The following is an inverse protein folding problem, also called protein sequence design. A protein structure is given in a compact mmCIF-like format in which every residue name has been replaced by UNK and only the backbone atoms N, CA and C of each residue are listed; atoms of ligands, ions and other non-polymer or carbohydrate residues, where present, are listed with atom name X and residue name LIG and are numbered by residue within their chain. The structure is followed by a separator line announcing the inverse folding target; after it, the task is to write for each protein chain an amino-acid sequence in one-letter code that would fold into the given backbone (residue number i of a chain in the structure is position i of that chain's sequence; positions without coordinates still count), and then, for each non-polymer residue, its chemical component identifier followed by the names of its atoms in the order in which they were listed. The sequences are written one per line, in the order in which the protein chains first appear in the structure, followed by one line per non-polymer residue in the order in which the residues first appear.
data_IF_846829882317
#
_entry.id   IF_846829882317
#
_cell.length_a   1.000
_cell.length_b   1.000
_cell.length_c   1.000
_cell.angle_alpha   90.00
_cell.angle_beta   90.00
_cell.angle_gamma   90.00
#
_symmetry.space_group_name_H-M   'P 1'
#
loop_
_entity.id
_entity.type
_entity.pdbx_description
1 polymer ?
#
# COMPACT_ATOMS: atom_id res chain seq x y z
N UNK A 1 -26.35 -2.51 2.79
CA UNK A 1 -25.09 -3.56 3.07
C UNK A 1 -25.65 -4.01 4.84
N UNK A 2 -25.64 -5.02 4.60
CA UNK A 2 -25.60 -5.78 5.84
C UNK A 2 -24.13 -5.61 7.49
N UNK A 3 -24.56 -4.81 8.04
CA UNK A 3 -23.13 -4.38 8.89
C UNK A 3 -22.35 -5.21 9.25
N UNK A 4 -22.54 -6.58 9.03
CA UNK A 4 -21.57 -7.71 9.17
C UNK A 4 -20.31 -7.67 7.63
N UNK A 5 -20.92 -7.42 6.82
CA UNK A 5 -19.94 -7.74 5.72
C UNK A 5 -18.64 -6.88 5.88
N UNK A 6 -19.04 -5.25 5.64
CA UNK A 6 -17.94 -4.36 5.94
C UNK A 6 -17.40 -4.62 6.90
N UNK A 7 -17.79 -5.22 8.11
CA UNK A 7 -16.54 -5.95 9.14
C UNK A 7 -15.71 -6.30 9.02
N UNK A 8 -16.29 -7.85 8.42
CA UNK A 8 -15.12 -9.16 7.55
C UNK A 8 -14.63 -8.16 6.97
N UNK A 9 -15.00 -7.47 5.89
CA UNK A 9 -14.15 -6.67 5.18
C UNK A 9 -12.48 -5.62 5.69
N UNK A 10 -13.33 -5.14 6.91
CA UNK A 10 -12.54 -4.51 7.44
C UNK A 10 -11.39 -5.24 7.92
N UNK A 11 -11.84 -6.03 8.65
CA UNK A 11 -11.21 -7.27 9.75
C UNK A 11 -9.69 -7.68 8.63
N UNK A 12 -10.28 -8.41 7.35
CA UNK A 12 -9.43 -9.27 6.29
C UNK A 12 -8.54 -7.80 6.05
N UNK A 13 -8.41 -6.27 5.73
CA UNK A 13 -7.89 -5.50 5.03
C UNK A 13 -6.98 -5.68 6.28
N UNK A 14 -7.23 -4.71 7.54
CA UNK A 14 -6.54 -4.87 8.68
C UNK A 14 -5.60 -5.95 8.48
N UNK A 15 -6.17 -7.27 8.50
CA UNK A 15 -5.02 -8.58 9.11
C UNK A 15 -3.84 -8.49 8.04
N UNK A 16 -4.56 -8.51 6.69
CA UNK A 16 -3.16 -8.31 5.52
C UNK A 16 -2.38 -7.29 5.83
N UNK A 17 -2.58 -6.06 6.23
CA UNK A 17 -1.78 -5.28 6.48
C UNK A 17 -0.64 -5.30 7.50
N UNK A 18 -1.27 -5.91 8.56
CA UNK A 18 -0.77 -6.06 9.47
C UNK A 18 0.33 -7.53 9.36
N UNK A 19 -0.07 -8.23 8.73
CA UNK A 19 0.81 -9.46 8.21
C UNK A 19 2.03 -8.55 7.17
N UNK A 20 1.61 -7.96 6.45
CA UNK A 20 2.54 -6.58 5.58
C UNK A 20 3.89 -6.11 6.73
N UNK A 21 2.92 -5.65 7.30
CA UNK A 21 3.95 -5.02 8.43
C UNK A 21 4.86 -6.12 9.46
N UNK A 22 4.35 -7.12 9.61
CA UNK A 22 4.92 -7.61 10.64
C UNK A 22 6.01 -8.53 9.58
N UNK A 23 5.63 -8.88 8.37
CA UNK A 23 7.47 -9.15 7.35
C UNK A 23 7.57 -7.82 7.28
N UNK A 24 7.74 -6.84 6.74
CA UNK A 24 8.90 -5.73 7.07
C UNK A 24 9.74 -5.57 8.16
N UNK A 25 8.49 -6.00 9.47
CA UNK A 25 9.65 -5.99 10.56
C UNK A 25 10.81 -6.85 10.17
N UNK A 26 10.39 -8.29 10.51
CA UNK A 26 10.82 -9.07 10.63
C UNK A 26 12.17 -9.24 9.00
N UNK A 27 11.85 -8.94 8.25
CA UNK A 27 12.88 -8.47 7.35
C UNK A 27 14.31 -7.53 7.31
N UNK A 28 13.49 -6.56 8.96
CA UNK A 28 14.29 -5.16 9.62
C UNK A 28 15.32 -6.11 10.36
N UNK A 29 14.43 -6.93 10.94
CA UNK A 29 15.45 -7.96 12.10
C UNK A 29 16.62 -8.67 11.69
N UNK A 30 15.71 -9.48 10.77
CA UNK A 30 16.89 -10.19 9.98
C UNK A 30 18.36 -9.68 9.20
N UNK A 31 17.62 -8.95 8.94
CA UNK A 31 18.70 -8.08 8.30
C UNK A 31 19.79 -7.06 8.66
N UNK A 32 19.03 -6.28 9.91
CA UNK A 32 20.06 -5.90 11.01
C UNK A 32 21.03 -6.71 11.89
N UNK A 33 20.55 -7.98 11.97
CA UNK A 33 21.59 -8.98 12.11
C UNK A 33 22.09 -9.75 11.39
N UNK A 34 22.45 -9.68 10.07
CA UNK A 34 23.58 -9.64 9.03
C UNK A 34 24.30 -8.93 8.73
N UNK A 35 24.03 -7.28 9.17
CA UNK A 35 24.99 -6.50 8.59
C UNK A 35 25.92 -6.76 10.08
N UNK A 36 25.49 -6.50 11.56
CA UNK A 36 26.27 -6.55 12.62
C UNK A 36 27.43 -7.96 12.61
N UNK A 37 26.94 -8.87 12.03
CA UNK A 37 27.86 -10.44 11.67
C UNK A 37 28.53 -10.15 10.45
N UNK A 38 28.47 -9.51 9.24
CA UNK A 38 29.72 -9.25 8.42
C UNK A 38 30.67 -8.33 8.61
N UNK A 39 30.15 -7.42 9.70
CA UNK A 39 31.68 -5.92 9.78
C UNK A 39 32.36 -6.59 11.07
N UNK A 40 32.27 -7.84 11.66
CA UNK A 40 32.97 -8.38 12.90
C UNK A 40 32.88 -7.64 13.98
N UNK A 41 32.43 -6.04 13.90
CA UNK A 41 32.34 -4.86 14.93
C UNK A 41 31.08 -4.55 15.27
N UNK A 42 31.22 -4.65 16.44
CA UNK A 42 30.05 -3.12 16.73
C UNK A 42 29.42 -2.25 16.38
N UNK A 43 30.14 -1.65 15.09
CA UNK A 43 30.02 -0.20 14.71
C UNK A 43 28.46 -0.22 14.04
N UNK A 44 28.10 0.69 14.25
CA UNK A 44 26.60 1.09 13.36
C UNK A 44 26.78 1.06 11.84
N UNK A 45 25.90 0.11 11.09
CA UNK A 45 25.88 0.39 9.42
C UNK A 45 26.29 1.73 8.69
N UNK A 46 27.26 1.04 7.85
CA UNK A 46 27.69 2.30 7.35
C UNK A 46 26.32 3.25 6.75
N UNK A 47 26.59 4.09 5.90
CA UNK A 47 25.50 5.06 5.74
C UNK A 47 25.06 4.99 4.39
N UNK A 48 25.60 4.19 3.48
CA UNK A 48 25.28 3.81 2.31
C UNK A 48 24.77 2.39 2.16
N UNK A 49 24.80 1.22 3.37
CA UNK A 49 23.79 0.58 3.18
C UNK A 49 22.70 1.09 3.43
N UNK A 50 22.37 2.14 5.06
CA UNK A 50 21.53 2.55 5.16
C UNK A 50 20.60 2.95 4.04
N UNK A 51 20.53 3.83 3.12
CA UNK A 51 20.03 4.59 1.80
C UNK A 51 19.88 3.13 0.93
N UNK A 52 20.65 2.33 0.63
CA UNK A 52 20.08 1.08 0.06
C UNK A 52 19.07 0.65 0.59
N UNK A 53 18.99 -0.03 1.96
CA UNK A 53 18.04 -0.50 2.82
C UNK A 53 16.58 0.45 2.46
N UNK A 54 16.74 1.79 2.62
CA UNK A 54 15.39 2.80 2.58
C UNK A 54 14.77 2.36 1.14
N UNK A 55 15.64 2.59 0.37
CA UNK A 55 15.14 2.59 -1.10
C UNK A 55 14.51 1.16 -1.24
N UNK A 56 15.13 0.07 -0.86
CA UNK A 56 14.36 -1.19 -0.72
C UNK A 56 13.38 -1.10 -0.43
N UNK A 57 13.15 -0.75 1.08
CA UNK A 57 11.77 -0.24 1.75
C UNK A 57 10.93 0.35 0.76
N UNK A 58 11.02 1.61 0.62
CA UNK A 58 10.33 2.32 -0.16
C UNK A 58 9.74 1.26 -1.59
N UNK A 59 10.86 1.07 -2.34
CA UNK A 59 10.01 -0.02 -3.44
C UNK A 59 9.06 -0.94 -3.34
N UNK A 60 9.26 -1.73 -2.11
CA UNK A 60 8.41 -2.83 -0.93
C UNK A 60 7.25 -2.09 -1.33
N UNK A 61 6.97 -1.09 -0.19
CA UNK A 61 5.81 -0.38 0.14
C UNK A 61 5.04 0.01 -1.10
N UNK A 62 6.05 1.00 -2.03
CA UNK A 62 4.96 1.19 -3.12
C UNK A 62 4.59 -0.13 -3.85
N UNK A 63 4.92 -0.79 -4.20
CA UNK A 63 4.38 -2.12 -4.83
C UNK A 63 3.19 -2.48 -4.22
N UNK A 64 3.27 -2.50 -2.71
CA UNK A 64 2.02 -3.26 -2.14
C UNK A 64 0.76 -2.20 -2.09
N UNK A 65 1.56 -0.74 -2.27
CA UNK A 65 0.58 0.36 -2.83
C UNK A 65 -0.18 -0.04 -4.20
N UNK A 66 0.72 -0.48 -4.75
CA UNK A 66 -0.14 -1.07 -6.34
C UNK A 66 -1.01 -2.11 -5.73
N UNK A 67 -0.55 -3.54 -5.64
CA UNK A 67 -1.59 -4.61 -5.17
C UNK A 67 -2.86 -4.52 -4.54
N UNK A 68 -2.53 -3.14 -3.57
CA UNK A 68 -3.89 -2.78 -2.85
C UNK A 68 -4.76 -1.88 -3.66
N UNK A 69 -4.40 -0.96 -4.50
CA UNK A 69 -5.16 -0.43 -5.73
C UNK A 69 -6.00 -0.82 -6.37
N UNK A 70 -4.89 -2.00 -7.10
CA UNK A 70 -5.55 -2.86 -7.74
C UNK A 70 -6.93 -3.37 -7.01
N UNK A 71 -6.49 -4.21 -6.12
CA UNK A 71 -8.04 -4.84 -5.14
C UNK A 71 -8.80 -3.98 -5.10
N UNK A 72 -8.44 -2.54 -4.99
CA UNK A 72 -9.27 -1.71 -4.69
C UNK A 72 -10.12 -1.26 -6.14
N UNK A 73 -9.47 -1.34 -6.96
CA UNK A 73 -10.38 -0.74 -8.79
C UNK A 73 -11.43 -2.26 -8.51
N UNK A 74 -10.83 -3.66 -8.45
CA UNK A 74 -12.09 -4.27 -8.59
C UNK A 74 -13.52 -4.84 -7.37
N UNK A 75 -12.89 -3.66 -6.35
CA UNK A 75 -13.77 -3.63 -5.30
C UNK A 75 -14.93 -2.71 -5.36
N UNK A 76 -14.73 -1.80 -6.24
CA UNK A 76 -15.17 -0.52 -6.36
C UNK A 76 -15.79 -0.23 -7.41
N UNK A 77 -16.27 -1.42 -8.08
CA UNK A 77 -16.89 -1.85 -9.54
C UNK A 77 -18.16 -1.28 -9.73
N UNK A 78 -18.90 -0.49 -10.82
CA UNK A 78 -20.26 -0.17 -10.10
C UNK A 78 -20.50 1.14 -9.53
N UNK A 79 -19.63 2.00 -8.69
CA UNK A 79 -19.26 2.99 -8.36
C UNK A 79 -19.19 4.52 -9.16
N UNK A 80 -19.79 5.72 -8.99
CA UNK A 80 -19.36 6.78 -9.70
C UNK A 80 -18.17 6.70 -10.38
N UNK A 81 -17.88 6.79 -11.87
CA UNK A 81 -16.90 6.70 -12.71
C UNK A 81 -15.95 7.18 -11.77
N UNK A 82 -16.19 8.85 -11.61
CA UNK A 82 -15.32 9.76 -10.72
C UNK A 82 -14.68 9.69 -9.94
N UNK A 83 -14.82 8.32 -8.85
CA UNK A 83 -14.57 8.05 -8.13
C UNK A 83 -13.22 6.55 -8.78
N UNK A 84 -13.89 5.87 -9.65
CA UNK A 84 -13.25 5.24 -10.20
C UNK A 84 -11.98 5.74 -10.44
N UNK A 85 -12.34 6.78 -11.39
CA UNK A 85 -11.20 7.55 -12.26
C UNK A 85 -9.88 8.30 -11.00
N UNK A 86 -10.16 8.28 -9.88
CA UNK A 86 -9.33 8.67 -9.08
C UNK A 86 -8.54 7.28 -8.07
N UNK A 87 -9.26 6.54 -8.05
CA UNK A 87 -8.09 4.77 -7.88
C UNK A 87 -7.29 4.79 -9.05
N UNK A 88 -7.38 4.96 -10.26
CA UNK A 88 -6.78 4.86 -11.31
C UNK A 88 -5.66 5.76 -11.43
N UNK A 89 -5.87 7.19 -11.28
CA UNK A 89 -5.10 7.85 -11.13
C UNK A 89 -3.89 7.69 -10.31
N UNK A 90 -4.11 7.29 -8.80
CA UNK A 90 -3.29 6.67 -7.75
C UNK A 90 -2.65 5.84 -7.67
N UNK A 91 -3.00 4.63 -8.86
CA UNK A 91 -2.63 3.53 -9.27
C UNK A 91 -0.99 4.26 -10.52
N UNK A 92 -1.73 4.90 -11.15
CA UNK A 92 -0.80 5.70 -12.03
C UNK A 92 0.53 6.01 -11.41
N UNK A 93 0.08 6.89 -10.10
CA UNK A 93 1.06 7.73 -9.82
C UNK A 93 1.90 7.08 -8.52
N UNK A 94 1.05 6.08 -7.92
CA UNK A 94 2.21 5.13 -7.26
C UNK A 94 3.20 4.19 -8.26
N UNK A 95 2.67 3.76 -9.77
CA UNK A 95 4.02 3.28 -10.73
C UNK A 95 4.95 4.18 -10.73
N UNK A 96 4.61 5.15 -11.12
CA UNK A 96 5.69 6.47 -11.33
C UNK A 96 6.94 6.30 -9.96
N UNK A 97 5.83 6.29 -8.63
CA UNK A 97 7.08 6.37 -7.54
C UNK A 97 7.93 5.13 -7.18
N UNK A 98 7.10 4.23 -7.72
CA UNK A 98 8.36 2.78 -7.31
C UNK A 98 9.20 3.15 -8.61
N UNK A 99 8.83 3.56 -9.78
CA UNK A 99 9.75 4.05 -10.83
C UNK A 99 10.73 4.88 -10.34
N UNK A 100 10.35 5.41 -9.27
CA UNK A 100 11.20 6.61 -9.31
C UNK A 100 12.31 6.01 -8.23
N UNK A 101 12.47 5.16 -7.43
CA UNK A 101 12.40 4.07 -6.03
C UNK A 101 13.56 2.98 -6.81
N UNK A 102 12.87 2.72 -7.87
CA UNK A 102 13.79 1.13 -7.92
C UNK A 102 15.00 1.90 -9.03
N UNK A 103 15.02 3.00 -9.42
CA UNK A 103 15.92 2.92 -10.40
C UNK A 103 17.21 3.55 -9.71
N UNK A 104 16.98 4.21 -8.18
CA UNK A 104 18.06 4.70 -7.52
C UNK A 104 18.77 3.59 -6.70
N UNK A 105 20.14 4.13 -6.54
CA UNK A 105 21.53 3.20 -5.63
C UNK A 105 21.10 3.90 -4.55
N UNK A 106 21.37 4.64 -4.24
CA UNK A 106 21.55 5.97 -3.22
C UNK A 106 20.63 6.91 -2.64
N UNK A 107 20.63 7.88 -1.93
CA UNK A 107 19.55 9.03 -2.24
C UNK A 107 20.37 10.21 -2.61
N UNK A 108 21.64 10.17 -2.77
CA UNK A 108 22.13 10.95 -4.01
C UNK A 108 21.82 10.78 -5.64
N UNK A 109 21.26 9.65 -6.10
CA UNK A 109 20.68 9.17 -7.05
C UNK A 109 18.87 10.22 -7.31
N UNK A 110 18.56 10.65 -6.23
CA UNK A 110 16.68 11.38 -5.85
C UNK A 110 17.22 12.41 -5.67
N UNK A 111 16.90 13.46 -6.25
CA UNK A 111 16.53 15.04 -5.81
C UNK A 111 15.76 15.33 -4.89
N UNK A 112 15.70 16.13 -3.94
CA UNK A 112 14.74 16.52 -2.72
C UNK A 112 13.67 16.96 -3.53
N UNK A 113 13.24 17.37 -4.96
CA UNK A 113 12.22 17.70 -5.40
C UNK A 113 11.14 16.06 -5.50
N UNK A 114 11.99 15.23 -6.37
CA UNK A 114 11.50 13.88 -5.98
C UNK A 114 11.11 13.52 -4.98
N UNK A 115 11.53 13.75 -3.79
CA UNK A 115 10.95 13.29 -2.53
C UNK A 115 9.84 13.88 -2.16
N UNK A 116 10.18 15.66 -2.12
CA UNK A 116 8.70 16.20 -1.76
C UNK A 116 7.59 15.98 -2.96
N UNK A 117 7.52 16.22 -4.15
CA UNK A 117 7.09 15.68 -5.28
C UNK A 117 6.38 14.27 -4.14
N UNK A 118 7.01 12.85 -4.55
CA UNK A 118 6.34 11.65 -3.60
C UNK A 118 5.43 11.87 -2.62
N UNK A 119 5.87 12.66 -1.70
CA UNK A 119 4.77 13.03 -0.17
C UNK A 119 3.48 13.59 -0.96
N UNK A 120 3.55 14.43 -1.87
CA UNK A 120 2.95 15.28 -2.17
C UNK A 120 1.79 14.61 -2.78
N UNK A 121 2.26 13.48 -3.72
CA UNK A 121 1.32 12.54 -4.61
C UNK A 121 0.58 11.22 -3.91
N UNK A 122 1.55 11.04 -2.90
CA UNK A 122 0.77 10.23 -1.64
C UNK A 122 -0.05 10.42 -0.41
N UNK A 123 0.09 11.85 -0.10
CA UNK A 123 -1.61 12.97 -0.01
C UNK A 123 -2.45 12.99 -0.50
N UNK A 124 -2.26 13.31 -2.00
CA UNK A 124 -3.29 13.00 -3.01
C UNK A 124 -4.21 12.09 -2.70
N UNK A 125 -3.10 10.90 -2.68
CA UNK A 125 -3.71 9.79 -2.88
C UNK A 125 -4.55 9.20 -1.52
N UNK A 126 -4.21 9.55 -0.22
CA UNK A 126 -4.98 9.44 0.85
C UNK A 126 -6.13 10.07 1.15
N UNK A 127 -5.75 11.64 0.45
CA UNK A 127 -7.20 12.32 -0.09
C UNK A 127 -8.36 11.42 -0.45
N UNK A 128 -8.22 11.19 -1.83
CA UNK A 128 -8.96 10.34 -2.73
C UNK A 128 -9.48 8.85 -1.88
N UNK A 129 -9.14 8.22 -1.24
CA UNK A 129 -9.12 7.19 -0.33
C UNK A 129 -10.45 7.47 0.69
N UNK A 130 -9.76 8.39 1.41
CA UNK A 130 -10.69 9.21 2.26
C UNK A 130 -12.51 9.66 1.57
N UNK A 131 -12.18 10.49 0.51
CA UNK A 131 -13.59 10.41 -0.05
C UNK A 131 -14.33 9.22 -0.67
N UNK A 132 -13.63 8.37 -1.03
CA UNK A 132 -14.13 7.26 -1.59
C UNK A 132 -14.74 6.22 -0.44
N UNK A 133 -14.03 6.45 0.87
CA UNK A 133 -14.84 5.85 2.38
C UNK A 133 -16.00 6.81 2.72
N UNK A 134 -16.05 8.03 2.59
CA UNK A 134 -16.99 8.93 2.81
C UNK A 134 -18.35 8.67 1.81
N UNK A 135 -17.95 9.02 0.78
CA UNK A 135 -19.24 8.20 -0.34
C UNK A 135 -19.45 6.98 0.07
N UNK A 136 -19.18 5.69 -0.08
CA UNK A 136 -19.44 4.58 1.06
C UNK A 136 -20.11 4.46 1.89
N UNK A 137 -19.90 5.51 3.42
CA UNK A 137 -20.66 5.91 4.16
C UNK A 137 -21.98 6.09 4.08
N UNK A 138 -22.30 7.41 3.12
CA UNK A 138 -22.93 8.30 2.90
C UNK A 138 -24.13 7.81 1.99
N UNK A 139 -23.50 6.89 1.11
CA UNK A 139 -24.78 6.31 0.03
C UNK A 139 -25.01 4.68 0.22
N UNK A 140 -25.73 4.42 -0.65
CA UNK A 140 -26.16 3.14 -0.90
C UNK A 140 -25.84 2.50 -2.32
N UNK A 141 -24.94 3.02 -3.32
CA UNK A 141 -24.81 2.88 -4.43
C UNK A 141 -25.69 1.23 -5.27
N UNK A 142 -26.82 1.53 -5.87
CA UNK A 142 -27.23 0.05 -6.60
C UNK A 142 -26.86 -0.31 -8.13
N UNK A 143 -25.43 -0.08 -8.21
CA UNK A 143 -25.03 -0.10 -8.97
C UNK A 143 -23.23 -0.70 -8.60
N UNK A 144 -23.32 -1.02 -7.37
CA UNK A 144 -22.00 -1.37 -6.78
C UNK A 144 -22.02 -3.12 -6.57
N UNK A 145 -21.01 -3.13 -7.78
CA UNK A 145 -20.75 -5.11 -7.69
C UNK A 145 -20.50 -4.91 -6.02
N UNK A 146 -20.59 -5.87 -4.95
CA UNK A 146 -20.05 -6.34 -3.81
C UNK A 146 -19.73 -7.34 -3.97
N UNK A 147 -18.75 -8.20 -3.60
CA UNK A 147 -18.71 -9.78 -3.75
C UNK A 147 -17.24 -10.10 -3.68
N UNK A 148 -16.62 -11.62 -3.97
CA UNK A 148 -17.46 -12.48 -4.04
C UNK A 148 -18.63 -13.07 -2.84
N UNK A 149 -19.18 -13.27 -2.87
CA UNK A 149 -20.51 -14.53 -1.95
C UNK A 149 -20.33 -15.70 -1.97
N UNK A 150 -20.68 -16.55 -1.25
CA UNK A 150 -20.86 -17.84 -1.24
C UNK A 150 -22.37 -18.07 -0.47
N UNK A 151 -22.72 -19.02 -1.25
CA UNK A 151 -24.08 -19.62 -0.53
C UNK A 151 -23.67 -20.06 0.97
N UNK A 152 -25.21 -20.05 1.79
CA UNK A 152 -24.61 -20.43 3.00
C UNK A 152 -24.97 -22.01 3.00
N UNK A 153 -24.61 -23.01 3.25
CA UNK A 153 -24.38 -24.41 3.28
C UNK A 153 -26.40 -24.37 4.12
N UNK A 154 -26.82 -25.28 4.07
CA UNK A 154 -28.08 -25.56 4.19
C UNK A 154 -27.92 -26.57 5.20
N UNK A 155 -28.36 -26.23 6.75
CA UNK A 155 -28.20 -26.97 7.24
C UNK A 155 -29.98 -27.99 7.65
N UNK A 156 -29.60 -29.52 7.21
CA UNK A 156 -30.33 -29.83 7.49
C UNK A 156 -30.96 -30.71 8.68
#
# INVERSE_FOLDING_TARGET
LPLPQIEVFKQGFNQKLQEGQEKLHQMWLDWSRKSLKESGDESPAEPEEMESLTLLMACRITQQLQVTCCKIMFAIQGLPSSLQDKVEESLGTIKELYAAFSVAKSFQDLSSSVLTQSQRKLAVIQEYMEELLDYLKNNTPLSWLVGPFSPREREE
#
